data_IF_655000817454
#
_entry.id   IF_655000817454
#
_cell.length_a   1.000
_cell.length_b   1.000
_cell.length_c   1.000
_cell.angle_alpha   90.00
_cell.angle_beta   90.00
_cell.angle_gamma   90.00
#
_symmetry.space_group_name_H-M   'P 1'
#
loop_
_entity.id
_entity.type
_entity.pdbx_description
1 polymer ?
#
# COMPACT_ATOMS: atom_id res chain seq x y z
N UNK A 1 -9.66 -1.74 4.11
CA UNK A 1 -9.47 -2.92 5.13
C UNK A 1 -10.59 -3.20 6.11
N UNK A 2 -10.68 -4.15 7.12
CA UNK A 2 -11.30 -4.07 7.83
C UNK A 2 -11.59 -3.21 8.66
N UNK A 3 -12.36 -3.48 10.02
CA UNK A 3 -12.02 -2.44 11.43
C UNK A 3 -11.04 -2.91 12.62
N UNK A 4 -10.66 -3.91 12.19
CA UNK A 4 -9.69 -4.47 13.45
C UNK A 4 -7.95 -4.04 12.77
N UNK A 5 -8.07 -3.47 11.44
CA UNK A 5 -6.77 -2.96 10.40
C UNK A 5 -6.18 -1.32 11.33
N UNK A 6 -4.69 -1.56 11.54
CA UNK A 6 -4.38 -0.19 11.94
C UNK A 6 -4.78 1.03 11.37
N UNK A 7 -5.03 1.00 10.06
CA UNK A 7 -5.15 1.90 8.89
C UNK A 7 -6.89 2.41 9.84
N UNK A 8 -7.75 1.49 9.84
CA UNK A 8 -8.92 2.07 10.29
C UNK A 8 -8.89 2.22 11.48
N UNK A 9 -7.75 1.97 12.67
CA UNK A 9 -8.02 2.93 13.91
C UNK A 9 -7.31 4.33 13.71
N UNK A 10 -6.72 4.54 13.40
CA UNK A 10 -5.68 5.62 12.67
C UNK A 10 -7.09 6.68 11.96
N UNK A 11 -7.71 6.05 10.95
CA UNK A 11 -9.15 6.65 10.27
C UNK A 11 -9.86 7.38 11.77
N UNK A 12 -10.17 6.60 12.61
CA UNK A 12 -11.00 6.56 13.70
C UNK A 12 -10.57 7.94 14.61
N UNK A 13 -9.20 7.59 15.11
CA UNK A 13 -8.62 8.87 15.42
C UNK A 13 -8.50 10.01 14.35
N UNK A 14 -8.27 10.04 13.11
CA UNK A 14 -9.01 11.22 12.48
C UNK A 14 -10.13 12.06 12.52
N UNK A 15 -11.02 11.13 12.37
CA UNK A 15 -12.71 11.05 12.69
C UNK A 15 -12.65 12.03 13.90
N UNK A 16 -12.20 11.09 14.96
CA UNK A 16 -12.74 11.73 16.50
C UNK A 16 -12.21 13.51 16.47
N UNK A 17 -10.71 13.31 16.25
CA UNK A 17 -10.50 14.78 15.85
C UNK A 17 -11.04 15.88 15.27
N UNK A 18 -11.57 15.27 14.22
CA UNK A 18 -11.92 16.21 13.58
C UNK A 18 -13.86 16.94 14.35
N UNK A 19 -14.15 16.13 14.67
CA UNK A 19 -15.34 16.18 15.52
C UNK A 19 -15.04 16.63 16.70
N UNK A 20 -13.93 16.79 17.23
CA UNK A 20 -13.96 17.35 18.43
C UNK A 20 -13.53 18.61 18.18
N UNK A 21 -12.55 18.98 17.28
CA UNK A 21 -12.45 20.29 16.79
C UNK A 21 -13.25 21.01 16.23
N UNK A 22 -14.07 20.85 14.93
CA UNK A 22 -15.41 21.21 14.13
C UNK A 22 -16.46 20.66 13.90
N UNK A 23 -17.07 19.57 15.28
CA UNK A 23 -18.24 18.62 14.98
C UNK A 23 -19.60 19.62 14.87
N UNK A 24 -19.46 20.77 15.33
CA UNK A 24 -20.08 22.06 14.23
C UNK A 24 -20.79 22.20 13.72
N UNK A 25 -19.73 21.51 12.68
CA UNK A 25 -19.81 22.06 11.06
C UNK A 25 -19.46 20.53 10.11
N UNK A 26 -18.77 19.18 10.92
CA UNK A 26 -18.41 18.51 10.24
C UNK A 26 -18.61 17.07 10.89
N UNK A 27 -19.34 16.32 10.49
CA UNK A 27 -19.54 14.69 10.82
C UNK A 27 -18.26 13.78 10.02
N UNK A 28 -17.85 12.97 10.09
CA UNK A 28 -16.89 12.08 9.89
C UNK A 28 -17.73 10.75 9.60
N UNK A 29 -18.04 10.46 8.27
CA UNK A 29 -18.52 8.83 8.09
C UNK A 29 -17.33 7.81 7.41
N UNK A 30 -17.33 6.87 8.59
CA UNK A 30 -16.09 5.30 7.77
C UNK A 30 -16.73 4.80 6.91
N UNK A 31 -16.49 4.71 5.97
CA UNK A 31 -16.70 3.34 5.19
C UNK A 31 -16.07 2.36 5.10
N UNK A 32 -15.92 0.94 5.77
CA UNK A 32 -14.69 -0.25 5.38
C UNK A 32 -14.70 -0.66 4.62
N UNK A 33 -14.17 -2.22 4.42
CA UNK A 33 -14.40 -2.66 3.41
C UNK A 33 -14.97 -2.95 2.15
N UNK A 34 -14.13 -1.98 1.89
CA UNK A 34 -14.27 -1.77 0.45
C UNK A 34 -15.99 -1.04 0.07
N UNK A 35 -16.74 -0.82 0.63
CA UNK A 35 -18.29 -0.69 1.02
C UNK A 35 -18.99 0.35 -0.23
N UNK A 36 -17.90 0.99 -0.66
CA UNK A 36 -17.86 2.08 -1.42
C UNK A 36 -17.64 1.66 -3.16
N UNK A 37 -16.70 0.97 -3.29
CA UNK A 37 -16.14 0.15 -4.51
C UNK A 37 -14.82 -0.01 -3.77
N UNK A 38 -14.18 -0.94 -5.10
CA UNK A 38 -12.55 -1.43 -4.77
C UNK A 38 -11.72 -0.15 -4.79
N UNK A 39 -10.86 0.40 -4.80
CA UNK A 39 -9.66 1.35 -4.16
C UNK A 39 -9.47 2.29 -5.37
N UNK A 40 -9.47 1.72 -6.92
CA UNK A 40 -9.41 2.74 -7.74
C UNK A 40 -10.85 3.65 -8.03
N UNK A 41 -11.74 2.98 -7.94
CA UNK A 41 -13.75 3.56 -8.13
C UNK A 41 -13.61 4.42 -6.66
N UNK A 42 -13.03 4.06 -5.33
CA UNK A 42 -12.87 5.05 -4.33
C UNK A 42 -11.78 6.27 -5.11
N UNK A 43 -11.15 6.01 -5.60
CA UNK A 43 -10.20 7.62 -5.97
C UNK A 43 -11.02 8.19 -7.15
N UNK A 44 -11.54 7.72 -8.12
CA UNK A 44 -12.98 8.58 -8.91
C UNK A 44 -13.72 9.04 -8.08
N UNK A 45 -14.37 8.59 -7.22
CA UNK A 45 -15.48 8.58 -6.09
C UNK A 45 -15.12 10.29 -5.56
N UNK A 46 -13.70 10.04 -4.86
CA UNK A 46 -12.85 10.93 -4.25
C UNK A 46 -12.58 12.49 -5.54
N UNK A 47 -12.12 12.08 -6.60
CA UNK A 47 -12.04 13.00 -8.03
C UNK A 47 -12.88 13.97 -7.94
N UNK A 48 -14.15 12.93 -8.51
CA UNK A 48 -15.66 13.65 -8.37
C UNK A 48 -16.14 14.07 -7.09
N UNK A 49 -16.04 14.19 -6.23
CA UNK A 49 -16.31 15.03 -4.86
C UNK A 49 -17.70 14.30 -4.10
N UNK A 50 -17.84 12.71 -5.30
CA UNK A 50 -18.96 12.07 -4.19
C UNK A 50 -18.70 11.44 -2.76
N UNK A 51 -17.03 11.33 -2.54
CA UNK A 51 -16.66 11.23 -1.22
C UNK A 51 -15.75 12.64 -1.06
N UNK A 52 -14.95 13.03 -0.11
CA UNK A 52 -14.22 13.43 0.56
C UNK A 52 -12.71 13.26 0.62
N UNK A 53 -12.68 11.64 0.90
CA UNK A 53 -11.59 10.96 1.29
C UNK A 53 -11.59 9.42 1.16
N UNK A 54 -10.51 9.12 0.32
CA UNK A 54 -10.23 7.58 0.61
C UNK A 54 -8.87 7.46 0.68
N UNK A 55 -9.07 6.14 1.47
CA UNK A 55 -7.23 5.65 1.44
C UNK A 55 -7.03 4.39 0.47
N UNK A 56 -5.92 4.29 -0.01
CA UNK A 56 -5.85 3.56 -1.58
C UNK A 56 -4.05 3.35 -1.19
N UNK A 57 -3.92 2.37 -1.49
CA UNK A 57 -2.61 2.36 -2.13
C UNK A 57 -1.95 2.65 -3.38
N UNK A 58 -0.83 3.20 -3.53
CA UNK A 58 -0.05 3.80 -4.26
C UNK A 58 0.21 3.54 -5.40
N UNK A 59 -0.07 1.99 -5.98
CA UNK A 59 -0.30 1.65 -7.25
C UNK A 59 -1.61 1.85 -8.12
N UNK A 60 -2.34 1.87 -7.33
CA UNK A 60 -3.97 2.31 -7.62
C UNK A 60 -3.89 3.82 -8.15
N UNK A 61 -3.14 4.37 -7.36
CA UNK A 61 -2.80 6.27 -7.45
C UNK A 61 -2.11 6.10 -8.79
N UNK A 62 -1.23 5.39 -9.74
CA UNK A 62 -0.52 5.75 -10.05
C UNK A 62 -1.28 5.99 -11.76
N UNK A 63 -2.67 5.58 -12.02
CA UNK A 63 -3.03 5.74 -13.53
C UNK A 63 -3.82 7.52 -13.29
N UNK A 64 -3.83 8.03 -12.21
CA UNK A 64 -4.64 9.22 -11.41
C UNK A 64 -3.18 10.20 -11.75
N UNK A 65 -1.89 10.19 -11.67
CA UNK A 65 -0.99 10.40 -11.12
C UNK A 65 0.54 9.86 -11.35
N UNK A 66 1.25 9.54 -12.28
CA UNK A 66 2.13 8.65 -13.14
C UNK A 66 3.61 8.70 -12.07
N UNK A 67 3.76 10.50 -11.15
CA UNK A 67 4.78 9.69 -10.12
C UNK A 67 4.79 8.44 -9.19
N UNK A 68 3.73 8.42 -8.88
CA UNK A 68 3.44 7.55 -8.12
C UNK A 68 3.94 5.49 -8.53
N UNK A 69 4.25 5.57 -9.23
CA UNK A 69 4.49 4.41 -10.11
C UNK A 69 5.46 4.25 -9.67
N UNK A 70 6.40 5.10 -8.58
CA UNK A 70 7.63 4.86 -8.53
C UNK A 70 7.63 3.94 -7.05
N UNK A 71 6.84 4.02 -6.43
CA UNK A 71 6.47 3.16 -5.05
C UNK A 71 6.13 1.47 -5.54
N UNK A 72 5.66 1.68 -7.05
CA UNK A 72 5.53 -0.30 -7.35
C UNK A 72 6.81 -0.71 -7.98
N UNK A 73 7.94 -0.14 -8.14
CA UNK A 73 8.82 -0.92 -8.08
C UNK A 73 9.63 -1.84 -7.18
N UNK A 74 9.76 -3.30 -7.63
CA UNK A 74 10.21 -3.99 -6.99
C UNK A 74 11.49 -3.66 -6.20
N UNK A 75 11.72 -4.07 -4.76
CA UNK A 75 13.16 -3.31 -3.95
C UNK A 75 13.40 -2.44 -4.01
N UNK A 76 12.31 -1.45 -4.43
CA UNK A 76 12.99 0.11 -4.31
C UNK A 76 13.28 0.91 -3.55
N UNK A 77 13.27 0.33 -1.68
CA UNK A 77 13.62 0.69 -0.41
C UNK A 77 14.79 -0.65 -0.47
N UNK A 78 15.63 -0.12 0.34
CA UNK A 78 16.88 -1.52 1.01
C UNK A 78 16.78 -1.84 2.46
N UNK A 79 15.99 -1.02 3.20
CA UNK A 79 15.78 -1.24 4.48
C UNK A 79 14.35 -0.66 4.45
N UNK A 80 13.84 -0.45 5.94
CA UNK A 80 12.39 -0.04 6.43
C UNK A 80 13.20 1.32 7.21
N UNK A 81 14.38 1.23 7.67
CA UNK A 81 14.31 2.80 7.95
C UNK A 81 14.75 3.74 7.10
N UNK A 82 15.03 3.48 5.84
CA UNK A 82 15.27 4.04 4.63
C UNK A 82 13.98 4.27 4.00
N UNK A 83 12.72 3.59 3.96
CA UNK A 83 11.38 3.88 3.97
C UNK A 83 10.70 4.57 4.89
N UNK A 84 11.34 4.22 6.01
CA UNK A 84 10.98 5.47 6.52
C UNK A 84 11.15 7.10 6.72
N UNK A 85 12.30 7.04 6.50
CA UNK A 85 13.35 7.96 6.82
C UNK A 85 12.40 8.69 5.42
N UNK A 86 12.32 8.57 3.93
CA UNK A 86 12.19 9.08 2.85
C UNK A 86 10.46 9.38 2.86
N UNK A 87 9.77 8.43 3.80
CA UNK A 87 8.02 9.03 3.72
C UNK A 87 7.81 9.65 4.55
N UNK A 88 9.08 10.03 5.71
CA UNK A 88 8.63 11.66 7.12
C UNK A 88 9.77 12.52 6.25
N UNK A 89 10.64 12.49 5.22
CA UNK A 89 10.91 13.87 4.65
C UNK A 89 9.75 14.69 4.32
N UNK A 90 8.64 15.54 4.90
CA UNK A 90 7.52 16.30 4.63
C UNK A 90 7.82 17.36 3.52
N UNK A 91 8.97 17.76 3.87
CA UNK A 91 9.58 18.81 2.56
C UNK A 91 9.59 18.54 1.25
N UNK A 92 9.64 17.17 1.12
CA UNK A 92 9.96 16.58 0.07
C UNK A 92 8.40 16.25 -0.26
N UNK A 93 8.16 15.41 0.43
CA UNK A 93 6.69 14.07 0.00
C UNK A 93 5.66 14.81 -0.05
N UNK A 94 5.54 16.66 0.40
CA UNK A 94 4.58 17.30 0.68
C UNK A 94 4.25 18.09 -1.27
N UNK A 95 5.75 17.84 -1.68
CA UNK A 95 5.75 18.37 -3.30
C UNK A 95 4.98 17.37 -4.20
N UNK A 96 5.53 15.93 -3.45
CA UNK A 96 4.38 14.98 -4.45
C UNK A 96 3.17 14.67 -3.91
N UNK A 97 2.65 15.05 -2.93
CA UNK A 97 1.38 14.96 -2.64
C UNK A 97 0.51 16.26 -3.41
N UNK A 98 1.58 16.98 -3.58
CA UNK A 98 0.87 18.27 -4.24
C UNK A 98 0.87 18.08 -5.75
N UNK A 99 1.30 17.12 -6.70
CA UNK A 99 1.35 16.85 -7.66
C UNK A 99 0.13 16.60 -8.63
N UNK A 100 -0.85 15.83 -7.15
CA UNK A 100 -2.58 15.77 -7.95
C UNK A 100 -3.15 16.01 -8.05
N UNK A 101 -3.18 17.73 -7.30
CA UNK A 101 -3.90 18.80 -7.65
C UNK A 101 -4.74 19.04 -8.75
N UNK A 102 -3.69 19.08 -9.72
CA UNK A 102 -4.39 18.83 -11.20
C UNK A 102 -5.43 18.27 -11.76
N UNK A 103 -5.55 16.95 -10.96
CA UNK A 103 -6.37 15.62 -11.39
C UNK A 103 -7.43 16.03 -10.58
N UNK A 104 -7.42 16.87 -10.02
CA UNK A 104 -8.86 17.00 -8.53
C UNK A 104 -8.81 16.28 -7.00
N UNK A 105 -7.60 15.84 -7.21
CA UNK A 105 -7.03 15.05 -5.88
C UNK A 105 -6.17 15.47 -5.14
N UNK A 106 -5.66 15.42 -3.90
CA UNK A 106 -4.76 15.92 -2.99
C UNK A 106 -4.23 14.59 -1.99
N UNK A 107 -3.09 14.20 -2.35
CA UNK A 107 -2.42 13.24 -0.75
C UNK A 107 -2.40 14.24 0.11
N UNK A 108 -2.72 13.65 1.75
CA UNK A 108 -2.70 14.92 2.82
C UNK A 108 -1.64 13.74 3.71
N UNK A 109 -2.00 12.27 3.80
CA UNK A 109 -0.97 11.70 4.41
C UNK A 109 -0.53 10.04 3.79
N UNK A 110 0.14 9.59 4.76
CA UNK A 110 0.55 7.96 4.37
C UNK A 110 0.66 7.26 5.38
N UNK A 111 0.47 5.87 4.80
CA UNK A 111 0.48 4.66 6.20
C UNK A 111 1.28 4.02 5.68
N UNK A 112 2.03 3.07 6.52
CA UNK A 112 2.49 1.77 6.47
C UNK A 112 2.19 0.71 6.18
N UNK A 113 2.01 0.06 5.31
CA UNK A 113 1.80 -1.21 4.94
C UNK A 113 2.50 -2.45 4.71
N UNK A 114 3.83 -2.52 5.82
CA UNK A 114 4.90 -3.26 5.88
C UNK A 114 5.30 -3.76 4.58
N UNK A 115 5.77 -4.90 4.63
CA UNK A 115 6.52 -5.52 3.22
C UNK A 115 5.46 -6.06 2.64
N UNK A 116 5.43 -6.28 1.48
CA UNK A 116 4.96 -7.29 0.72
C UNK A 116 5.32 -8.66 0.44
N UNK A 117 4.80 -9.64 -0.05
CA UNK A 117 5.02 -10.81 0.41
C UNK A 117 4.34 -11.92 -1.13
N UNK A 118 4.57 -12.67 -1.15
CA UNK A 118 3.75 -14.01 -1.92
C UNK A 118 2.84 -14.52 -0.75
N UNK A 119 1.93 -15.17 -1.18
CA UNK A 119 1.22 -16.21 -0.51
C UNK A 119 0.20 -16.60 -1.45
N UNK A 120 0.21 -17.98 -1.41
CA UNK A 120 -0.46 -19.19 -2.20
C UNK A 120 -1.07 -20.18 -2.03
N UNK A 121 -1.92 -20.90 -2.66
CA UNK A 121 -2.34 -22.22 -2.14
C UNK A 121 -0.78 -23.27 -2.45
N UNK A 122 0.37 -23.31 -3.20
CA UNK A 122 1.22 -23.92 -3.08
C UNK A 122 2.75 -23.12 -2.96
N UNK A 123 3.38 -24.11 -2.52
CA UNK A 123 4.90 -23.14 -1.48
C UNK A 123 5.48 -22.36 -3.01
N UNK A 124 6.18 -21.50 -2.26
CA UNK A 124 6.76 -20.47 -3.29
C UNK A 124 8.21 -20.24 -2.59
N UNK A 125 9.27 -21.13 -3.00
CA UNK A 125 10.33 -21.49 -2.51
C UNK A 125 11.55 -20.85 -3.17
N UNK A 126 11.27 -20.80 -4.61
CA UNK A 126 12.32 -20.20 -5.83
C UNK A 126 11.32 -19.03 -6.28
N UNK A 127 11.55 -18.01 -7.47
CA UNK A 127 10.84 -17.19 -8.15
C UNK A 127 10.50 -17.76 -9.35
N UNK A 128 11.35 -19.53 -9.34
CA UNK A 128 10.39 -20.38 -10.41
C UNK A 128 9.77 -21.06 -10.40
N UNK A 129 9.30 -21.24 -8.70
CA UNK A 129 7.73 -21.78 -8.85
C UNK A 129 6.69 -20.81 -8.89
N UNK A 130 7.14 -19.24 -9.45
CA UNK A 130 5.78 -18.20 -9.55
C UNK A 130 5.76 -18.57 -11.14
N UNK A 131 6.47 -19.42 -12.12
CA UNK A 131 6.15 -19.54 -13.19
C UNK A 131 4.70 -20.15 -13.98
N UNK A 132 3.75 -19.30 -14.54
CA UNK A 132 2.65 -19.43 -15.04
C UNK A 132 1.49 -19.68 -13.88
N UNK A 133 1.90 -19.62 -12.30
CA UNK A 133 0.94 -19.16 -11.80
C UNK A 133 0.03 -18.11 -11.53
N UNK A 134 -1.37 -18.00 -11.62
CA UNK A 134 -1.98 -16.81 -11.79
C UNK A 134 -1.74 -16.15 -10.73
N UNK A 135 -1.20 -15.20 -10.09
CA UNK A 135 -1.01 -13.91 -8.94
C UNK A 135 -1.80 -12.74 -9.04
N UNK A 136 -2.61 -12.56 -7.95
CA UNK A 136 -3.56 -11.40 -8.52
C UNK A 136 -2.09 -10.06 -7.40
N UNK A 137 -2.47 -8.97 -8.56
CA UNK A 137 -1.41 -8.03 -8.31
C UNK A 137 -2.86 -6.74 -8.21
N UNK A 138 -2.56 -5.72 -7.41
CA UNK A 138 -3.12 -4.46 -7.84
C UNK A 138 -3.68 -3.68 -9.27
N UNK A 139 -4.30 -3.16 -9.24
CA UNK A 139 -4.56 -2.54 -10.61
C UNK A 139 -3.76 -1.74 -10.95
N UNK A 140 -2.75 -1.76 -11.33
CA UNK A 140 -1.18 -1.01 -11.89
C UNK A 140 -0.66 -1.54 -12.47
N UNK A 141 -0.52 -1.16 -13.53
CA UNK A 141 0.35 -1.50 -14.75
C UNK A 141 1.91 -1.80 -14.08
N UNK A 142 2.49 -0.97 -13.25
CA UNK A 142 3.68 -1.27 -12.89
C UNK A 142 2.84 -2.74 -12.00
N UNK A 143 2.36 -2.80 -11.10
CA UNK A 143 2.54 -4.03 -10.41
C UNK A 143 2.36 -5.77 -11.65
N UNK A 144 1.53 -5.23 -12.40
CA UNK A 144 1.39 -6.42 -13.47
C UNK A 144 2.83 -6.79 -13.91
N UNK A 145 3.72 -5.36 -14.53
CA UNK A 145 4.86 -5.37 -15.23
C UNK A 145 6.31 -6.24 -13.89
N UNK A 146 6.14 -5.98 -13.22
CA UNK A 146 6.49 -6.73 -11.60
C UNK A 146 6.52 -8.46 -11.55
N UNK A 147 5.32 -8.49 -11.53
CA UNK A 147 4.22 -9.98 -11.49
C UNK A 147 5.06 -10.83 -13.13
N UNK A 148 5.10 -10.17 -13.74
CA UNK A 148 5.65 -10.61 -15.10
C UNK A 148 6.93 -10.62 -15.36
N UNK A 149 7.74 -9.78 -14.66
CA UNK A 149 8.89 -10.33 -14.71
C UNK A 149 9.79 -11.17 -13.42
N UNK A 150 8.73 -11.43 -12.56
CA UNK A 150 8.98 -13.09 -11.93
C UNK A 150 8.69 -13.95 -12.05
N UNK A 151 7.78 -13.87 -13.94
CA UNK A 151 7.04 -15.01 -14.18
C UNK A 151 5.66 -15.66 -13.90
N UNK A 152 5.09 -15.00 -13.19
CA UNK A 152 3.92 -15.16 -12.95
C UNK A 152 2.96 -14.34 -14.16
N UNK A 153 1.65 -15.06 -13.80
CA UNK A 153 0.41 -14.61 -14.98
C UNK A 153 -0.53 -13.78 -13.61
N UNK A 154 -0.14 -12.11 -14.10
CA UNK A 154 -0.28 -11.41 -13.04
C UNK A 154 -2.22 -11.07 -13.54
N UNK A 155 -2.81 -11.20 -12.42
CA UNK A 155 -4.13 -10.63 -12.55
C UNK A 155 -4.50 -9.77 -11.66
N UNK A 156 -4.78 -8.64 -12.35
CA UNK A 156 -5.60 -6.96 -11.85
C UNK A 156 -7.27 -7.71 -11.55
N UNK A 157 -6.92 -7.46 -9.68
CA UNK A 157 -8.66 -7.05 -9.35
C UNK A 157 -8.45 -6.16 -8.20
N UNK A 158 -9.67 -6.35 -7.41
CA UNK A 158 -9.79 -5.39 -6.26
C UNK A 158 -9.28 -6.21 -5.31
N UNK A 159 -9.12 -5.91 -4.04
CA UNK A 159 -8.69 -6.39 -2.95
C UNK A 159 -9.71 -7.71 -2.30
N UNK A 160 -11.03 -6.50 -2.01
CA UNK A 160 -11.84 -7.38 -1.74
C UNK A 160 -12.33 -8.56 -2.24
N UNK A 161 -12.09 -8.71 -4.04
CA UNK A 161 -12.39 -9.98 -4.52
C UNK A 161 -11.47 -11.40 -4.15
N UNK A 162 -10.40 -11.06 -3.76
CA UNK A 162 -9.13 -11.68 -3.68
C UNK A 162 -9.24 -13.15 -3.16
N UNK A 163 -9.94 -12.78 -2.07
CA UNK A 163 -10.40 -14.21 -0.96
C UNK A 163 -11.41 -15.47 -1.83
N UNK A 164 -12.47 -14.81 -2.68
CA UNK A 164 -12.98 -15.57 -3.24
C UNK A 164 -12.77 -16.09 -4.67
N UNK A 165 -11.85 -15.16 -5.33
CA UNK A 165 -11.23 -15.67 -6.59
C UNK A 165 -9.82 -16.50 -6.49
N UNK A 166 -9.06 -16.73 -4.98
CA UNK A 166 -8.16 -17.86 -4.89
C UNK A 166 -9.00 -19.02 -4.20
N UNK A 167 -10.66 -19.12 -3.55
CA UNK A 167 -11.29 -19.82 -2.52
C UNK A 167 -11.81 -20.80 -4.22
N UNK A 168 -12.28 -20.23 -5.05
CA UNK A 168 -12.47 -20.56 -6.02
C UNK A 168 -11.68 -21.53 -7.45
N UNK A 169 -10.44 -20.83 -7.12
CA UNK A 169 -9.48 -21.40 -7.63
C UNK A 169 -9.27 -20.26 -9.05
N UNK A 170 -9.39 -19.37 -9.41
CA UNK A 170 -9.23 -18.45 -10.39
C UNK A 170 -7.79 -17.82 -10.43
N UNK A 171 -7.49 -17.42 -9.28
CA UNK A 171 -5.73 -17.47 -9.04
C UNK A 171 -5.52 -18.34 -8.13
N UNK A 172 -4.01 -18.48 -7.51
CA UNK A 172 -3.45 -19.43 -7.26
C UNK A 172 -2.60 -18.62 -5.90
N UNK A 173 -2.82 -17.46 -5.76
CA UNK A 173 -2.42 -16.90 -4.87
C UNK A 173 -2.62 -14.98 -5.39
N UNK A 174 -1.86 -14.80 -4.25
CA UNK A 174 -1.91 -13.07 -4.20
C UNK A 174 -0.36 -12.74 -3.52
N UNK A 175 -0.42 -11.08 -3.76
CA UNK A 175 1.06 -10.28 -2.78
C UNK A 175 0.68 -9.50 -1.55
N UNK A 176 0.78 -9.24 -0.42
CA UNK A 176 0.40 -8.35 0.34
C UNK A 176 1.64 -9.00 1.77
N UNK A 177 1.17 -7.84 2.81
CA UNK A 177 1.21 -8.39 4.17
C UNK A 177 0.94 -9.48 5.15
N UNK A 178 1.64 -9.57 6.51
CA UNK A 178 0.67 -10.77 7.35
C UNK A 178 -0.98 -10.71 7.55
N UNK A 179 -1.08 -8.78 7.75
CA UNK A 179 -2.92 -9.03 8.02
C UNK A 179 -3.25 -9.31 7.23
N UNK A 180 -3.32 -9.84 5.63
CA UNK A 180 -4.25 -10.04 4.65
C UNK A 180 -4.50 -11.36 4.77
N UNK A 181 -3.92 -11.96 5.78
CA UNK A 181 -4.39 -13.55 5.98
C UNK A 181 -4.96 -13.60 7.47
N UNK A 182 -5.05 -12.71 8.11
CA UNK A 182 -5.91 -12.56 9.29
C UNK A 182 -6.95 -11.60 9.39
N UNK A 183 -6.82 -10.41 8.80
CA UNK A 183 -8.19 -9.24 9.22
C UNK A 183 -8.91 -9.79 7.53
N UNK A 184 -8.31 -10.07 6.24
CA UNK A 184 -9.27 -11.15 4.84
C UNK A 184 -9.16 -12.23 5.29
N UNK A 185 -8.73 -12.77 5.73
CA UNK A 185 -9.09 -14.52 5.75
C UNK A 185 -8.51 -15.12 4.73
N UNK A 186 -7.50 -14.56 4.27
CA UNK A 186 -6.72 -14.67 2.90
C UNK A 186 -5.79 -16.57 3.58
N UNK A 187 -5.53 -16.58 4.37
CA UNK A 187 -4.96 -17.59 4.99
C UNK A 187 -5.61 -18.59 5.09
N UNK A 188 -7.21 -18.81 5.10
CA UNK A 188 -8.04 -20.36 5.30
C UNK A 188 -7.87 -20.54 3.62
N UNK A 189 -7.81 -19.34 2.81
CA UNK A 189 -7.39 -20.11 1.30
C UNK A 189 -6.51 -20.07 0.46
N UNK A 190 -5.26 -19.30 0.88
CA UNK A 190 -3.87 -19.93 0.59
C UNK A 190 -2.99 -20.22 1.88
N UNK A 191 -2.20 -21.61 1.93
CA UNK A 191 -1.30 -21.79 3.12
C UNK A 191 -0.13 -21.91 2.97
N UNK A 192 0.63 -21.16 2.49
CA UNK A 192 2.01 -20.32 2.44
C UNK A 192 1.70 -18.99 2.20
N UNK A 193 3.25 -18.54 3.00
CA UNK A 193 3.82 -17.04 2.76
C UNK A 193 4.93 -17.38 2.61
N UNK A 194 5.32 -16.50 1.56
CA UNK A 194 6.48 -16.33 1.20
C UNK A 194 7.43 -14.72 1.65
N UNK A 195 8.16 -14.94 2.50
CA UNK A 195 8.94 -13.66 2.42
C UNK A 195 10.23 -13.37 1.63
N UNK A 196 9.17 -13.04 0.64
CA UNK A 196 10.14 -12.36 -0.75
C UNK A 196 10.35 -10.84 -0.44
N UNK A 197 9.53 -10.45 0.35
CA UNK A 197 10.13 -8.91 0.36
C UNK A 197 10.16 -7.82 -0.41
N UNK A 198 9.72 -8.36 -1.71
CA UNK A 198 9.79 -7.35 -2.74
C UNK A 198 9.24 -6.26 -2.99
N UNK A 199 8.50 -5.53 -2.34
CA UNK A 199 8.00 -3.95 -2.12
C UNK A 199 7.66 -3.57 -0.90
N UNK A 200 7.99 -2.58 -0.52
CA UNK A 200 7.46 -1.41 0.83
C UNK A 200 6.65 -0.61 0.16
N UNK A 201 5.15 -0.47 -0.15
CA UNK A 201 4.14 0.35 -0.82
C UNK A 201 3.70 0.74 0.59
N UNK A 202 3.71 2.59 0.13
CA UNK A 202 2.38 3.15 1.59
C UNK A 202 1.05 3.15 0.92
N UNK A 203 0.58 3.08 1.32
CA UNK A 203 -1.28 3.33 1.29
C UNK A 203 -1.49 4.80 1.58
N UNK A 204 -2.11 5.91 1.28
CA UNK A 204 -2.10 7.26 1.35
C UNK A 204 -3.35 7.40 1.28
N UNK A 205 -3.63 8.63 2.49
CA UNK A 205 -5.45 9.15 2.49
C UNK A 205 -5.24 9.95 1.23
N UNK A 206 -6.04 10.49 0.16
CA UNK A 206 -6.23 11.20 -0.68
C UNK A 206 -7.82 11.39 -0.25
N UNK A 207 -7.54 13.13 -0.56
CA UNK A 207 -9.10 13.95 -1.01
C UNK A 207 -9.04 14.91 -1.60
N UNK A 208 -10.71 15.22 -1.97
CA UNK A 208 -11.06 15.92 -3.28
C UNK A 208 -10.64 17.05 -2.76
N UNK A 209 -9.45 17.75 -4.27
CA UNK A 209 -9.18 18.98 -4.01
C UNK A 209 -9.78 19.91 -4.12
N UNK A 210 -11.02 20.07 -4.18
CA UNK A 210 -11.84 21.05 -4.07
C UNK A 210 -12.22 21.18 -2.57
N UNK A 211 -12.84 20.22 -1.63
CA UNK A 211 -13.22 19.58 -0.52
C UNK A 211 -11.66 20.94 -0.12
N UNK A 212 -10.68 20.30 -0.30
CA UNK A 212 -9.89 21.07 0.83
C UNK A 212 -9.27 22.88 0.67
N UNK A 213 -9.38 22.64 -0.52
CA UNK A 213 -9.50 24.43 -0.72
C UNK A 213 -10.59 24.89 -0.87
N UNK A 214 -11.37 24.58 -0.08
CA UNK A 214 -12.44 25.61 0.31
C UNK A 214 -12.68 25.17 1.69
N UNK A 215 -11.31 24.82 2.66
CA UNK A 215 -11.59 24.84 3.63
C UNK A 215 -11.00 26.29 4.14
N UNK A 216 -11.54 27.50 4.99
CA UNK A 216 -10.63 28.10 5.64
C UNK A 216 -9.52 28.11 6.28
N UNK A 217 -8.48 28.71 6.72
CA UNK A 217 -7.20 28.27 7.12
C UNK A 217 -6.82 27.76 8.68
N UNK A 218 -8.08 28.10 9.36
CA UNK A 218 -7.99 27.47 10.39
C UNK A 218 -8.84 25.88 10.46
N UNK A 219 -9.75 25.83 9.26
CA UNK A 219 -10.40 24.29 9.36
C UNK A 219 -9.59 23.19 8.93
N UNK A 220 -8.15 24.33 7.91
CA UNK A 220 -7.36 23.19 7.23
C UNK A 220 -6.09 22.96 7.91
N UNK A 221 -5.66 23.88 9.23
CA UNK A 221 -5.16 22.96 10.18
C UNK A 221 -5.64 22.22 10.88
N UNK A 222 -6.48 21.94 11.06
CA UNK A 222 -7.32 21.15 11.84
C UNK A 222 -7.36 19.62 11.20
N UNK A 223 -7.65 19.51 9.92
CA UNK A 223 -7.69 18.60 9.01
C UNK A 223 -6.17 18.24 8.47
N UNK A 224 -5.50 18.79 8.46
CA UNK A 224 -3.77 18.42 8.67
C UNK A 224 -2.91 17.96 10.14
N UNK A 225 -3.64 18.66 10.81
CA UNK A 225 -3.14 18.01 11.99
C UNK A 225 -4.43 16.09 12.25
N UNK A 226 -5.68 16.32 12.14
CA UNK A 226 -6.01 14.98 11.94
C UNK A 226 -5.42 13.81 10.97
N UNK A 227 -4.78 14.19 9.58
CA UNK A 227 -3.93 13.56 9.01
C UNK A 227 -2.78 12.95 9.41
N UNK A 228 -2.04 13.79 10.31
CA UNK A 228 -0.67 13.55 10.63
C UNK A 228 -0.86 12.34 11.95
N UNK A 229 -2.02 13.04 13.08
CA UNK A 229 -2.66 12.08 14.28
C UNK A 229 -2.94 10.43 13.48
N UNK A 230 -3.96 10.67 12.27
CA UNK A 230 -4.19 9.10 11.77
C UNK A 230 -3.12 8.30 11.49
N UNK A 231 -2.02 8.99 10.99
CA UNK A 231 -0.54 8.38 10.45
C UNK A 231 -0.19 7.61 11.85
N UNK A 232 -0.03 8.46 12.86
CA UNK A 232 0.65 8.65 14.25
C UNK A 232 0.26 7.12 15.28
N UNK A 233 -1.03 7.15 15.19
CA UNK A 233 -1.82 6.10 15.70
C UNK A 233 -1.98 4.56 14.75
N UNK A 234 -1.57 4.56 13.09
CA UNK A 234 -1.49 3.40 12.46
C UNK A 234 0.28 2.68 12.31
N UNK A 235 1.00 3.82 12.73
CA UNK A 235 1.93 3.41 12.97
C UNK A 235 2.25 2.86 14.69
N UNK A 236 1.66 3.37 15.67
CA UNK A 236 1.53 2.11 17.06
C UNK A 236 1.21 1.45 16.89
N UNK A 237 0.00 1.38 16.37
CA UNK A 237 -0.56 -0.28 16.17
C UNK A 237 -0.06 -1.26 15.39
N UNK A 238 0.62 -0.80 14.14
CA UNK A 238 1.37 -1.86 13.36
C UNK A 238 1.87 -3.24 13.39
N UNK A 239 3.24 -2.88 14.16
CA UNK A 239 3.87 -3.90 14.39
C UNK A 239 3.47 -4.84 15.26
N UNK A 240 2.54 -4.37 16.68
CA UNK A 240 1.79 -5.25 17.25
C UNK A 240 0.93 -6.46 16.60
N UNK A 241 -0.12 -5.56 15.57
CA UNK A 241 -1.23 -6.20 14.76
C UNK A 241 -0.62 -7.24 13.74
N UNK A 242 0.91 -6.85 13.25
CA UNK A 242 1.81 -7.62 12.12
C UNK A 242 1.95 -9.07 13.17
N UNK A 243 2.38 -9.04 14.62
CA UNK A 243 2.79 -9.84 14.89
C UNK A 243 1.75 -10.64 15.53
N UNK A 244 0.80 -10.51 15.92
CA UNK A 244 -0.22 -10.96 16.36
C UNK A 244 -0.94 -11.55 14.94
N UNK A 245 -0.77 -11.16 13.97
CA UNK A 245 -1.46 -11.77 12.59
C UNK A 245 -0.65 -13.30 12.00
N UNK A 246 0.73 -12.50 12.32
CA UNK A 246 1.72 -13.94 11.86
C UNK A 246 1.26 -15.29 12.73
N UNK A 247 1.24 -14.95 14.14
CA UNK A 247 1.06 -15.99 14.93
C UNK A 247 -0.38 -16.23 14.66
N UNK A 248 -1.11 -16.03 14.68
CA UNK A 248 -2.80 -16.31 14.21
C UNK A 248 -2.78 -17.43 13.26
N UNK A 249 -2.30 -16.79 11.72
CA UNK A 249 -2.16 -17.11 10.83
C UNK A 249 -1.19 -18.74 11.12
N UNK A 250 -0.32 -18.48 11.76
CA UNK A 250 0.50 -20.18 11.97
C UNK A 250 -0.29 -20.98 12.87
N UNK A 251 -0.59 -20.40 13.89
CA UNK A 251 -1.09 -21.50 14.89
C UNK A 251 -2.46 -21.37 14.35
N UNK A 252 -3.69 -21.12 14.07
CA UNK A 252 -4.84 -21.32 14.07
C UNK A 252 -5.52 -21.30 12.82
N UNK A 253 -4.74 -20.91 11.44
CA UNK A 253 -5.08 -21.01 10.34
C UNK A 253 -4.32 -21.91 9.48
N UNK A 254 -3.30 -22.53 9.97
CA UNK A 254 -2.11 -23.63 9.67
C UNK A 254 -1.42 -23.00 8.36
N UNK A 255 -1.21 -21.62 8.39
CA UNK A 255 -0.88 -20.97 6.85
C UNK A 255 0.90 -21.36 7.83
N UNK A 256 1.96 -21.97 6.66
CA UNK A 256 3.92 -21.93 6.58
C UNK A 256 3.76 -20.61 6.04
N UNK A 257 4.89 -20.36 7.12
CA UNK A 257 6.28 -18.96 6.43
C UNK A 257 7.09 -19.65 6.26
N UNK A 258 7.86 -19.16 4.40
CA UNK A 258 9.10 -19.90 4.01
C UNK A 258 9.69 -18.40 3.89
N UNK A 259 10.98 -18.91 4.30
CA UNK A 259 12.22 -17.88 4.13
C UNK A 259 12.87 -18.25 2.82
N UNK A 260 12.98 -17.62 1.92
CA UNK A 260 13.51 -18.09 0.59
C UNK A 260 14.61 -17.15 0.46
N UNK A 261 15.52 -17.51 -0.51
CA UNK A 261 17.07 -16.62 -0.59
C UNK A 261 16.41 -15.84 -1.80
N UNK A 262 16.55 -14.38 -0.67
CA UNK A 262 16.00 -13.28 -1.12
C UNK A 262 16.89 -12.90 -2.77
N UNK A 263 18.27 -13.42 -2.67
CA UNK A 263 19.20 -13.25 -4.00
C UNK A 263 18.23 -13.53 -5.08
N UNK A 264 17.67 -15.07 -5.17
CA UNK A 264 17.09 -15.29 -6.38
C UNK A 264 15.97 -14.55 -7.27
N UNK A 265 15.21 -13.95 -5.69
CA UNK A 265 13.84 -13.04 -5.94
C UNK A 265 15.07 -11.86 -6.91
N UNK A 266 15.41 -10.93 -5.89
CA UNK A 266 16.00 -9.83 -6.37
C UNK A 266 16.66 -9.89 -7.84
N UNK A 267 17.83 -10.61 -8.11
CA UNK A 267 17.93 -11.24 -9.00
C UNK A 267 17.38 -11.04 -10.97
N UNK A 268 16.14 -11.83 -10.45
CA UNK A 268 14.97 -12.01 -11.17
C UNK A 268 14.23 -10.75 -11.64
N UNK A 269 14.40 -9.41 -10.66
CA UNK A 269 13.65 -8.63 -11.20
C UNK A 269 14.69 -7.46 -11.41
N UNK A 270 15.84 -7.65 -11.18
CA UNK A 270 16.90 -6.53 -11.41
C UNK A 270 17.12 -5.50 -12.50
N UNK A 271 16.09 -5.56 -13.70
CA UNK A 271 16.43 -4.65 -14.84
C UNK A 271 15.10 -3.56 -14.61
N UNK A 272 13.70 -4.20 -13.66
CA UNK A 272 12.43 -3.70 -13.68
C UNK A 272 12.93 -2.82 -13.51
N UNK A 273 13.52 -1.78 -12.57
CA UNK A 273 13.65 -0.79 -11.73
C UNK A 273 14.01 -0.05 -13.05
N UNK A 274 15.20 -0.05 -13.84
CA UNK A 274 15.48 0.65 -14.89
C UNK A 274 15.01 0.62 -16.18
N UNK A 275 14.17 -0.39 -16.11
CA UNK A 275 12.88 -0.45 -17.51
C UNK A 275 11.62 0.21 -16.82
N UNK A 276 11.45 0.34 -15.82
CA UNK A 276 10.54 1.68 -15.09
C UNK A 276 10.84 3.38 -15.78
N UNK A 277 12.00 3.19 -15.39
CA UNK A 277 12.46 4.87 -15.05
C UNK A 277 12.98 4.92 -16.93
N UNK A 278 12.82 4.13 -17.82
CA UNK A 278 13.40 4.10 -19.43
C UNK A 278 11.78 4.49 -20.07
N UNK A 279 10.53 3.99 -19.61
CA UNK A 279 8.99 3.98 -19.63
C UNK A 279 8.61 5.30 -19.14
N UNK A 280 8.90 5.70 -18.20
CA UNK A 280 8.58 6.79 -17.54
C UNK A 280 9.29 7.62 -16.81
N UNK A 281 10.24 8.60 -17.53
CA UNK A 281 11.19 9.72 -16.66
C UNK A 281 10.64 10.41 -15.91
N UNK A 282 9.39 10.78 -15.35
CA UNK A 282 9.09 11.16 -14.50
C UNK A 282 8.90 10.97 -12.81
N UNK A 283 9.52 9.80 -13.09
CA UNK A 283 9.63 9.27 -11.79
C UNK A 283 11.06 9.20 -11.63
N UNK A 284 12.03 9.83 -11.81
CA UNK A 284 13.15 9.70 -11.89
C UNK A 284 13.56 10.49 -10.84
N UNK A 285 12.84 11.87 -10.44
CA UNK A 285 13.39 12.87 -9.78
C UNK A 285 13.09 12.31 -8.16
N UNK A 286 11.72 11.72 -8.01
CA UNK A 286 11.64 10.81 -6.51
C UNK A 286 12.38 9.46 -6.26
N UNK A 287 12.81 8.73 -7.49
CA UNK A 287 13.39 7.58 -7.33
C UNK A 287 15.42 7.93 -7.04
N UNK A 288 15.37 9.02 -7.39
CA UNK A 288 16.89 9.36 -6.83
C UNK A 288 16.95 10.07 -5.68
N UNK A 289 15.75 10.44 -5.24
CA UNK A 289 15.41 11.18 -3.60
C UNK A 289 15.65 9.71 -2.83
N UNK A 290 14.75 8.87 -3.55
CA UNK A 290 14.29 7.98 -2.48
C UNK A 290 15.87 7.11 -2.42
N UNK A 291 16.86 7.24 -3.13
CA UNK A 291 18.00 6.31 -3.32
C UNK A 291 18.73 7.02 -2.44
N UNK A 292 19.29 8.73 -2.46
CA UNK A 292 19.35 8.74 -1.13
C UNK A 292 19.79 8.20 0.58
N UNK A 293 18.36 7.69 0.79
CA UNK A 293 18.09 7.56 2.09
C UNK A 293 18.57 5.63 1.87
N UNK A 294 18.15 5.40 1.02
CA UNK A 294 19.11 3.73 0.55
C UNK A 294 20.67 3.74 0.63
N UNK A 295 20.95 4.68 0.13
CA UNK A 295 22.78 4.99 0.50
C UNK A 295 23.13 5.30 2.13
N UNK A 296 22.06 6.17 2.64
CA UNK A 296 21.97 6.73 3.95
C UNK A 296 22.13 5.70 4.86
N UNK A 297 20.77 4.36 4.55
CA UNK A 297 20.84 3.39 5.47
C UNK A 297 21.38 2.21 5.02
N UNK A 298 22.26 2.04 4.24
CA UNK A 298 22.71 1.43 3.39
C UNK A 298 24.46 0.84 4.86
N UNK A 299 23.88 -0.43 5.74
CA UNK A 299 24.77 -0.96 6.46
C UNK A 299 24.31 -0.64 7.81
N UNK A 300 22.84 -0.62 8.18
CA UNK A 300 22.15 -0.50 9.57
C UNK A 300 21.17 -1.70 9.67
N UNK A 301 20.73 -2.47 8.38
CA UNK A 301 19.91 -3.50 8.28
C UNK A 301 20.92 -4.67 8.29
N UNK A 302 21.95 -5.17 8.85
CA UNK A 302 22.90 -6.17 9.22
C UNK A 302 22.43 -6.99 10.59
#
# INVERSE_FOLDING_TARGET
QSEEHPEYKGLVEFKDYIESELGDKYEVQIFPNELLGGQTKAIELTQTGAIDFTVAGTPNLEIFADVYEVFSMPYLFTSEEAYFAAMNDTDYMNKIYASTEDTGLQVVTWYNVGTRNFYAKKPINTPDDLKGMKIRVQQSPASIKMAKAFGAAASPMSFGEVYTAIQQGVIDGAENNELALTDNKHGEVAKYFTYSKHQMIPDVMIANYKFLNGLSDSEREVFEKAAQLSTDTELEEWDNDVKAAKKTAEEDMGVTFIEPDLNEFKDKVKNVQEEMLEDNPNIRDLYDHIQKYNEQYAGEGK
#
